data_IF_431651063879
#
_entry.id   IF_431651063879
#
_cell.length_a   1.000
_cell.length_b   1.000
_cell.length_c   1.000
_cell.angle_alpha   90.00
_cell.angle_beta   90.00
_cell.angle_gamma   90.00
#
_symmetry.space_group_name_H-M   'P 1'
#
loop_
_entity.id
_entity.type
_entity.pdbx_description
1 polymer ?
#
# COMPACT_ATOMS: atom_id res chain seq x y z
N UNK A 1 -67.12 15.95 17.17
CA UNK A 1 -66.41 16.82 16.58
C UNK A 1 -65.31 17.44 17.06
N UNK A 2 -65.76 18.43 18.00
CA UNK A 2 -64.16 19.09 18.69
C UNK A 2 -63.22 18.53 19.06
N UNK A 3 -63.57 17.60 19.78
CA UNK A 3 -63.28 15.92 20.47
C UNK A 3 -62.39 15.16 19.68
N UNK A 4 -62.72 14.85 18.36
CA UNK A 4 -62.72 13.98 17.62
C UNK A 4 -61.20 14.65 16.77
N UNK A 5 -61.74 15.65 16.41
CA UNK A 5 -60.64 16.68 16.20
C UNK A 5 -59.25 16.77 16.51
N UNK A 6 -59.73 17.09 18.06
CA UNK A 6 -57.88 16.93 18.93
C UNK A 6 -57.37 15.73 19.16
N UNK A 7 -58.41 14.77 18.97
CA UNK A 7 -58.13 13.56 19.05
C UNK A 7 -56.62 12.97 18.00
N UNK A 8 -57.57 13.31 16.46
CA UNK A 8 -56.70 13.11 15.48
C UNK A 8 -55.45 14.16 15.23
N UNK A 9 -55.88 15.29 15.82
CA UNK A 9 -53.93 15.79 15.80
C UNK A 9 -53.27 15.67 16.65
N UNK A 10 -53.75 14.53 17.66
CA UNK A 10 -52.83 14.33 18.88
C UNK A 10 -52.19 13.04 17.97
N UNK A 11 -52.88 12.17 17.49
CA UNK A 11 -52.71 11.20 16.92
C UNK A 11 -51.63 11.12 15.15
N UNK A 12 -51.73 12.17 14.83
CA UNK A 12 -50.99 12.86 14.14
C UNK A 12 -49.51 13.33 14.36
N UNK A 13 -49.38 13.77 15.24
CA UNK A 13 -48.30 14.92 15.75
C UNK A 13 -47.43 13.04 16.66
N UNK A 14 -48.60 12.62 17.39
CA UNK A 14 -47.83 11.19 17.74
C UNK A 14 -46.74 10.09 16.79
N UNK A 15 -47.29 10.15 15.43
CA UNK A 15 -46.77 9.54 14.49
C UNK A 15 -45.48 10.28 14.17
N UNK A 16 -46.12 11.71 13.60
CA UNK A 16 -44.60 12.49 13.48
C UNK A 16 -43.54 12.67 14.04
N UNK A 17 -43.79 12.47 15.62
CA UNK A 17 -43.15 12.26 16.62
C UNK A 17 -42.02 10.57 16.50
N UNK A 18 -42.97 9.90 16.14
CA UNK A 18 -42.17 8.39 15.99
C UNK A 18 -41.10 8.51 14.72
N UNK A 19 -41.80 8.96 14.15
CA UNK A 19 -41.04 8.93 12.54
C UNK A 19 -39.85 9.61 12.40
N UNK A 20 -39.73 11.22 13.76
CA UNK A 20 -38.44 11.95 13.96
C UNK A 20 -37.82 10.63 14.96
N UNK A 21 -38.00 10.21 15.98
CA UNK A 21 -37.32 9.37 16.65
C UNK A 21 -36.67 8.24 16.09
N UNK A 22 -37.37 7.59 15.39
CA UNK A 22 -36.47 6.69 14.34
C UNK A 22 -35.74 6.68 13.60
N UNK A 23 -35.73 8.10 13.09
CA UNK A 23 -34.54 8.66 12.06
C UNK A 23 -33.38 9.35 12.74
N UNK A 24 -33.79 9.41 14.02
CA UNK A 24 -32.45 10.04 15.05
C UNK A 24 -31.95 8.99 15.25
N UNK A 25 -32.16 7.95 15.49
CA UNK A 25 -31.95 6.41 16.23
C UNK A 25 -30.94 6.05 15.00
N UNK A 26 -31.34 5.84 13.82
CA UNK A 26 -30.62 5.01 12.76
C UNK A 26 -29.36 6.22 12.51
N UNK A 27 -29.84 7.96 12.44
CA UNK A 27 -28.61 8.40 12.32
C UNK A 27 -27.52 8.59 13.31
N UNK A 28 -27.85 8.22 14.45
CA UNK A 28 -26.67 8.30 15.66
C UNK A 28 -26.25 6.91 15.27
N UNK A 29 -26.80 5.64 15.26
CA UNK A 29 -26.20 4.51 14.83
C UNK A 29 -25.36 4.15 13.23
N UNK A 30 -25.78 5.22 12.51
CA UNK A 30 -24.85 5.49 11.10
C UNK A 30 -23.42 6.61 11.78
N UNK A 31 -23.50 7.06 12.56
CA UNK A 31 -22.59 8.55 12.93
C UNK A 31 -21.31 7.57 13.43
N UNK A 32 -21.45 6.95 14.78
CA UNK A 32 -20.99 5.67 15.34
C UNK A 32 -20.15 4.30 14.26
N UNK A 33 -20.71 4.52 13.55
CA UNK A 33 -20.28 3.27 12.45
C UNK A 33 -19.15 3.94 11.32
N UNK A 34 -19.96 5.16 11.14
CA UNK A 34 -18.74 6.02 10.02
C UNK A 34 -17.49 6.89 10.63
N UNK A 35 -17.86 6.64 11.88
CA UNK A 35 -16.26 6.92 13.09
C UNK A 35 -15.17 6.10 12.80
N UNK A 36 -16.17 4.59 13.33
CA UNK A 36 -15.14 3.67 13.22
C UNK A 36 -14.22 3.58 12.20
N UNK A 37 -15.07 3.52 10.88
CA UNK A 37 -14.60 3.54 9.61
C UNK A 37 -13.58 4.36 9.40
N UNK A 38 -13.81 5.56 10.23
CA UNK A 38 -13.10 7.01 9.65
C UNK A 38 -11.40 6.63 10.54
N UNK A 39 -11.67 6.04 11.65
CA UNK A 39 -10.78 5.81 12.87
C UNK A 39 -9.36 4.71 12.40
N UNK A 40 -10.44 3.30 11.97
CA UNK A 40 -9.73 2.52 11.22
C UNK A 40 -9.22 2.77 9.57
N UNK A 41 -9.80 3.69 8.73
CA UNK A 41 -8.71 4.23 7.56
C UNK A 41 -7.48 5.62 7.89
N UNK A 42 -7.52 5.94 9.14
CA UNK A 42 -6.16 6.91 8.97
C UNK A 42 -5.54 6.02 9.94
N UNK A 43 -5.53 4.89 11.15
CA UNK A 43 -4.87 3.97 11.48
C UNK A 43 -4.06 3.32 10.41
N UNK A 44 -4.61 2.61 9.10
CA UNK A 44 -3.94 1.92 8.57
C UNK A 44 -3.20 2.94 7.56
N UNK A 45 -3.96 4.24 7.28
CA UNK A 45 -2.74 5.12 5.90
C UNK A 45 -1.57 5.61 7.38
N UNK A 46 -1.55 5.61 8.70
CA UNK A 46 -0.40 5.91 9.17
C UNK A 46 0.68 4.76 8.81
N UNK A 47 -0.25 3.65 9.67
CA UNK A 47 0.67 2.39 9.39
C UNK A 47 1.78 2.27 8.07
N UNK A 48 0.54 2.56 6.86
CA UNK A 48 1.18 2.51 5.11
C UNK A 48 2.26 3.38 5.11
N UNK A 49 1.99 4.77 5.96
CA UNK A 49 2.94 6.32 5.91
C UNK A 49 4.19 5.72 6.25
N UNK A 50 3.93 5.09 7.68
CA UNK A 50 5.31 4.50 8.60
C UNK A 50 5.88 3.38 7.45
N UNK A 51 5.27 2.69 6.81
CA UNK A 51 6.03 1.80 6.04
C UNK A 51 6.56 2.52 4.93
N UNK A 52 6.22 3.55 4.21
CA UNK A 52 6.98 3.98 3.21
C UNK A 52 8.00 4.75 3.47
N UNK A 53 7.82 5.54 4.80
CA UNK A 53 9.37 6.37 5.26
C UNK A 53 10.10 5.21 5.24
N UNK A 54 9.70 3.84 5.77
CA UNK A 54 11.15 3.03 6.12
C UNK A 54 12.11 2.68 4.97
N UNK A 55 11.06 2.16 3.83
CA UNK A 55 11.15 1.74 2.50
C UNK A 55 11.84 2.93 1.54
N UNK A 56 11.83 4.68 2.33
CA UNK A 56 12.61 5.19 1.18
C UNK A 56 13.78 5.81 2.15
N UNK A 57 13.94 5.21 3.36
CA UNK A 57 15.34 5.36 4.02
C UNK A 57 16.11 3.94 3.60
N UNK A 58 15.50 2.62 3.51
CA UNK A 58 16.19 1.83 2.60
C UNK A 58 16.49 2.49 1.24
N UNK A 59 15.76 2.83 0.72
CA UNK A 59 16.11 2.88 -1.00
C UNK A 59 17.95 3.87 -1.13
N UNK A 60 17.60 4.94 -0.22
CA UNK A 60 18.47 5.70 0.31
C UNK A 60 20.24 4.53 0.71
N UNK A 61 19.99 3.99 1.63
CA UNK A 61 21.03 3.71 1.79
C UNK A 61 21.60 2.85 0.64
N UNK A 62 21.14 1.79 0.27
CA UNK A 62 20.98 1.44 -0.71
C UNK A 62 21.36 2.19 -2.03
N UNK A 63 20.99 3.28 -2.63
CA UNK A 63 21.91 3.71 -3.56
C UNK A 63 23.40 4.19 -2.65
N UNK A 64 23.66 4.98 -1.66
CA UNK A 64 24.68 4.62 -1.18
C UNK A 64 25.56 4.02 -1.30
N UNK A 65 25.40 2.58 -0.74
CA UNK A 65 26.39 1.63 -1.21
C UNK A 65 26.64 1.19 -2.44
N UNK A 66 25.18 1.53 -3.55
CA UNK A 66 25.65 1.38 -4.60
C UNK A 66 26.74 1.96 -5.23
N UNK A 67 26.77 3.57 -4.82
CA UNK A 67 27.49 5.04 -5.07
C UNK A 67 29.03 3.67 -4.64
N UNK A 68 29.21 3.96 -3.16
CA UNK A 68 30.72 3.04 -2.99
C UNK A 68 31.09 1.94 -3.82
N UNK A 69 30.04 1.37 -3.83
CA UNK A 69 30.66 -0.16 -4.64
C UNK A 69 31.21 -0.13 -6.03
N UNK A 70 30.72 1.23 -6.64
CA UNK A 70 30.95 1.33 -8.00
C UNK A 70 32.58 2.20 -7.76
N UNK A 71 32.87 3.12 -7.05
CA UNK A 71 34.06 3.56 -6.33
C UNK A 71 34.78 2.45 -6.53
N UNK A 72 34.16 1.36 -5.23
CA UNK A 72 35.77 0.57 -5.28
C UNK A 72 36.10 -0.50 -6.60
N UNK A 73 35.04 -0.80 -7.16
CA UNK A 73 35.44 -1.49 -8.64
C UNK A 73 35.94 -0.50 -9.40
N UNK A 74 35.98 0.48 -10.03
CA UNK A 74 36.86 1.59 -10.35
C UNK A 74 37.95 1.74 -10.25
N UNK A 75 38.15 2.23 -8.62
CA UNK A 75 39.77 1.95 -8.20
C UNK A 75 40.53 0.80 -8.08
N UNK A 76 39.69 -0.51 -7.95
CA UNK A 76 40.25 -1.83 -8.74
C UNK A 76 40.47 -1.79 -9.84
N UNK A 77 40.02 -1.58 -11.05
CA UNK A 77 39.88 -1.70 -12.57
C UNK A 77 41.10 -0.43 -12.86
N UNK A 78 41.22 0.67 -12.12
CA UNK A 78 42.27 1.43 -12.70
C UNK A 78 43.43 0.85 -11.59
N UNK A 79 43.40 0.33 -10.62
CA UNK A 79 44.72 -0.73 -10.25
C UNK A 79 45.53 -1.70 -11.15
N UNK A 80 44.40 -2.25 -11.48
CA UNK A 80 44.42 -3.89 -12.30
C UNK A 80 44.91 -2.99 -13.80
N UNK A 81 44.28 -2.06 -14.50
CA UNK A 81 45.67 -1.61 -15.09
C UNK A 81 47.17 -0.92 -15.19
N UNK A 82 46.97 -0.16 -14.41
CA UNK A 82 48.52 -0.18 -13.92
C UNK A 82 49.29 -1.20 -13.95
N UNK A 83 49.05 -1.88 -12.93
CA UNK A 83 49.97 -3.52 -13.07
C UNK A 83 50.03 -3.98 -14.38
N UNK A 84 48.86 -3.57 -15.36
CA UNK A 84 49.23 -4.53 -16.83
C UNK A 84 50.45 -3.34 -16.99
N UNK A 85 50.55 -2.54 -17.20
CA UNK A 85 51.55 -1.61 -17.70
C UNK A 85 52.55 -1.33 -17.10
N UNK A 86 52.58 -1.68 -15.42
CA UNK A 86 53.90 -1.31 -15.14
C UNK A 86 54.50 -1.78 -13.97
N UNK A 87 53.05 -3.25 -13.85
CA UNK A 87 53.79 -4.27 -12.85
C UNK A 87 54.37 -5.54 -13.14
N UNK A 88 55.24 -5.99 -12.43
CA UNK A 88 56.03 -6.97 -12.59
C UNK A 88 55.70 -8.41 -13.34
N UNK A 89 56.09 -9.38 -14.35
CA UNK A 89 55.81 -10.27 -15.61
C UNK A 89 54.75 -11.16 -15.07
N UNK A 90 55.14 -11.88 -13.65
CA UNK A 90 54.49 -13.00 -13.06
C UNK A 90 53.34 -12.12 -12.59
N UNK A 91 52.89 -10.65 -12.56
CA UNK A 91 51.00 -10.17 -12.08
C UNK A 91 50.53 -9.92 -13.27
N UNK A 92 51.25 -9.66 -14.48
CA UNK A 92 50.60 -9.21 -15.54
C UNK A 92 49.64 -10.05 -15.88
N UNK A 93 49.92 -11.82 -16.00
CA UNK A 93 49.70 -12.53 -16.76
C UNK A 93 48.30 -13.21 -16.24
N UNK A 94 48.64 -12.91 -14.38
CA UNK A 94 47.71 -13.43 -13.53
C UNK A 94 45.81 -12.63 -13.70
N UNK A 95 45.99 -10.73 -14.00
CA UNK A 95 45.04 -10.22 -13.54
C UNK A 95 44.03 -10.00 -14.42
N UNK A 96 42.87 -10.04 -14.47
CA UNK A 96 41.76 -9.87 -14.59
C UNK A 96 40.83 -8.68 -14.02
N UNK A 97 40.80 -7.63 -15.08
CA UNK A 97 39.78 -6.26 -14.82
C UNK A 97 38.38 -6.55 -13.92
N UNK A 98 37.58 -6.56 -13.50
CA UNK A 98 36.28 -6.31 -12.67
C UNK A 98 35.65 -5.59 -14.18
N UNK A 99 35.30 -6.27 -14.71
CA UNK A 99 33.98 -6.39 -15.66
C UNK A 99 32.41 -5.96 -15.17
N UNK A 100 32.71 -4.83 -15.56
CA UNK A 100 31.49 -4.02 -14.97
C UNK A 100 30.46 -4.89 -15.65
N UNK A 101 29.26 -6.18 -15.28
CA UNK A 101 28.40 -5.93 -16.21
C UNK A 101 27.27 -5.25 -16.55
N UNK A 102 27.11 -4.47 -17.07
CA UNK A 102 26.31 -3.63 -17.33
C UNK A 102 24.69 -5.29 -17.40
N UNK A 103 24.42 -4.57 -16.16
CA UNK A 103 22.62 -5.59 -15.63
C UNK A 103 21.99 -4.20 -15.69
N UNK A 104 21.89 -3.55 -16.98
CA UNK A 104 20.55 -3.17 -17.43
C UNK A 104 19.13 -3.99 -17.60
N UNK A 105 19.50 -5.19 -17.19
CA UNK A 105 18.66 -6.39 -17.32
C UNK A 105 17.69 -5.67 -16.28
N UNK A 106 16.24 -4.89 -16.83
CA UNK A 106 15.42 -4.70 -16.12
C UNK A 106 14.63 -5.89 -15.38
N UNK A 107 14.93 -5.23 -13.78
CA UNK A 107 14.36 -5.63 -12.71
C UNK A 107 12.99 -5.37 -13.06
N UNK A 108 12.14 -6.00 -14.43
CA UNK A 108 10.84 -6.21 -14.69
C UNK A 108 10.40 -7.02 -13.19
N UNK A 109 10.09 -6.63 -11.93
CA UNK A 109 9.33 -6.95 -10.98
C UNK A 109 7.59 -7.56 -11.38
N UNK A 110 7.58 -8.69 -11.92
CA UNK A 110 6.41 -9.19 -12.44
C UNK A 110 5.59 -9.58 -11.04
N UNK A 111 5.20 -8.15 -10.91
CA UNK A 111 4.07 -8.12 -10.11
C UNK A 111 2.75 -8.74 -10.96
N UNK A 112 2.78 -10.13 -10.82
CA UNK A 112 1.98 -10.96 -11.40
C UNK A 112 1.28 -12.00 -10.27
N UNK A 113 1.28 -11.74 -9.54
CA UNK A 113 0.86 -12.66 -8.06
C UNK A 113 -0.12 -12.10 -7.10
N UNK A 114 -1.09 -11.06 -7.59
CA UNK A 114 -1.92 -10.76 -6.80
C UNK A 114 -3.74 -10.28 -7.66
N UNK A 115 -3.54 -11.44 -8.60
CA UNK A 115 -4.79 -11.25 -9.89
C UNK A 115 -5.19 -12.65 -9.46
N UNK A 116 -5.37 -13.45 -8.50
CA UNK A 116 -5.76 -15.00 -8.64
C UNK A 116 -6.24 -15.57 -7.27
N UNK A 117 -7.23 -14.24 -6.57
CA UNK A 117 -8.33 -14.72 -5.39
C UNK A 117 -9.54 -13.69 -5.32
N UNK A 118 -9.59 -12.79 -6.31
CA UNK A 118 -10.95 -11.89 -6.79
C UNK A 118 -11.97 -12.61 -7.15
N UNK A 119 -11.85 -13.92 -7.69
CA UNK A 119 -13.17 -14.79 -8.19
C UNK A 119 -13.95 -16.09 -7.53
N UNK A 120 -13.52 -15.44 -6.28
CA UNK A 120 -13.96 -17.25 -5.35
C UNK A 120 -14.81 -16.44 -3.51
N UNK A 121 -15.78 -15.92 -4.29
CA UNK A 121 -16.76 -15.35 -3.55
C UNK A 121 -17.85 -14.77 -4.09
N UNK A 122 -18.66 -15.75 -4.71
CA UNK A 122 -20.27 -15.09 -4.99
C UNK A 122 -20.93 -16.45 -4.20
N UNK A 123 -21.76 -16.23 -3.43
CA UNK A 123 -23.00 -16.88 -2.79
C UNK A 123 -23.87 -17.14 -4.08
N UNK A 124 -23.70 -18.06 -4.68
CA UNK A 124 -25.23 -18.25 -5.65
C UNK A 124 -26.28 -19.01 -4.39
N UNK A 125 -27.50 -17.60 -4.90
CA UNK A 125 -28.72 -17.77 -4.39
C UNK A 125 -29.72 -18.16 -5.29
N UNK A 126 -30.13 -19.46 -5.55
CA UNK A 126 -30.73 -20.25 -6.28
C UNK A 126 -32.26 -19.57 -5.55
N UNK A 127 -32.79 -18.40 -5.92
CA UNK A 127 -34.44 -18.22 -5.38
C UNK A 127 -35.62 -18.93 -7.05
N UNK A 128 -35.83 -20.31 -6.06
CA UNK A 128 -36.80 -21.16 -6.96
C UNK A 128 -38.12 -20.05 -6.96
N UNK A 129 -38.82 -19.71 -8.26
CA UNK A 129 -40.12 -19.64 -8.36
C UNK A 129 -40.88 -20.58 -7.85
N UNK A 130 -41.98 -20.24 -6.94
CA UNK A 130 -43.47 -20.80 -6.72
C UNK A 130 -44.40 -20.11 -5.88
#
# INVERSE_FOLDING_TARGET
>A
MYRDWQEEKVQKMSKRQEDIEDKIEVADALTVKLLQRFNYSVSAMKTSSQHLSEVHALQVEIGELKGRLTEVISNCDALCRRISMEGPESLRSSIKPFAVGTADQEIQSSSSDLQRDLNRSLPSAETKLD
#
